data_IF_718445594072
#
_entry.id   IF_718445594072
#
_cell.length_a   1.000
_cell.length_b   1.000
_cell.length_c   1.000
_cell.angle_alpha   90.00
_cell.angle_beta   90.00
_cell.angle_gamma   90.00
#
_symmetry.space_group_name_H-M   'P 1'
#
loop_
_entity.id
_entity.type
_entity.pdbx_description
1 polymer ?
#
# COMPACT_ATOMS: atom_id res chain seq x y z
N UNK A 1 -12.12 20.45 -9.69
CA UNK A 1 -10.74 19.83 -10.19
C UNK A 1 -10.40 18.65 -9.15
N UNK A 2 -10.03 17.45 -9.51
CA UNK A 2 -9.22 16.28 -8.55
C UNK A 2 -8.23 16.44 -7.67
N UNK A 3 -8.36 16.31 -6.77
CA UNK A 3 -7.39 16.38 -5.40
C UNK A 3 -6.83 15.16 -5.30
N UNK A 4 -5.68 14.76 -5.60
CA UNK A 4 -4.93 13.52 -4.98
C UNK A 4 -3.87 13.52 -4.19
N UNK A 5 -4.01 12.36 -3.64
CA UNK A 5 -2.91 12.54 -2.52
C UNK A 5 -1.99 11.21 -2.67
N UNK A 6 -0.82 10.93 -2.98
CA UNK A 6 0.30 10.11 -2.96
C UNK A 6 1.22 9.38 -1.62
N UNK A 7 0.87 8.05 -1.49
CA UNK A 7 1.12 7.43 -0.33
C UNK A 7 1.92 7.00 -0.54
N UNK A 8 3.15 6.58 0.18
CA UNK A 8 4.01 5.45 0.38
C UNK A 8 3.40 4.63 1.16
N UNK A 9 3.67 3.10 1.16
CA UNK A 9 3.30 1.73 1.60
C UNK A 9 4.09 1.65 3.48
N UNK A 10 4.76 1.33 3.21
CA UNK A 10 5.65 0.49 4.23
C UNK A 10 6.41 1.65 4.75
N UNK A 11 6.34 1.79 6.09
CA UNK A 11 6.71 3.26 7.24
C UNK A 11 5.76 4.12 7.16
N UNK A 12 4.35 4.21 6.02
CA UNK A 12 3.83 5.28 5.89
C UNK A 12 2.31 4.91 6.38
N UNK A 13 1.59 3.41 5.96
CA UNK A 13 0.57 3.07 5.64
C UNK A 13 0.77 2.15 6.96
N UNK A 14 1.30 0.95 6.69
CA UNK A 14 1.87 -0.17 7.33
C UNK A 14 3.11 -0.10 8.17
N UNK A 15 3.43 -1.01 9.22
CA UNK A 15 4.66 -1.16 10.23
C UNK A 15 5.50 -1.47 8.74
N UNK A 16 6.80 -1.18 8.70
CA UNK A 16 7.80 -1.59 8.12
C UNK A 16 8.23 -3.24 8.18
N UNK A 17 8.46 -3.94 7.49
CA UNK A 17 8.44 -5.41 7.56
C UNK A 17 9.59 -5.47 6.66
N UNK A 18 10.71 -5.82 6.81
CA UNK A 18 11.59 -6.30 5.32
C UNK A 18 10.96 -7.63 4.18
N UNK A 19 10.73 -6.91 3.48
CA UNK A 19 9.86 -7.29 2.20
C UNK A 19 8.53 -8.21 2.89
N UNK A 20 7.96 -7.21 3.14
CA UNK A 20 6.53 -7.10 3.59
C UNK A 20 5.48 -8.05 2.36
N UNK A 21 5.42 -9.51 2.42
CA UNK A 21 4.36 -9.31 1.38
C UNK A 21 3.31 -11.19 1.48
N UNK A 22 3.41 -10.72 2.91
CA UNK A 22 1.82 -11.85 3.61
C UNK A 22 0.82 -11.16 4.33
N UNK A 23 -0.43 -11.15 4.31
CA UNK A 23 -1.27 -10.28 4.76
C UNK A 23 -0.97 -10.71 6.44
N UNK A 24 -0.61 -11.89 6.87
CA UNK A 24 -0.44 -11.97 8.23
C UNK A 24 0.41 -11.16 9.08
N UNK A 25 1.51 -10.90 7.87
CA UNK A 25 2.30 -9.46 8.83
C UNK A 25 2.20 -8.01 8.54
N UNK A 26 1.39 -7.84 8.01
CA UNK A 26 0.39 -6.67 7.59
C UNK A 26 -0.22 -6.36 9.03
N UNK A 27 0.72 -4.87 9.47
CA UNK A 27 0.11 -4.23 10.71
C UNK A 27 0.09 -2.79 10.20
N UNK A 28 -1.46 -2.05 9.98
CA UNK A 28 -1.44 -0.58 10.01
C UNK A 28 -1.01 0.13 10.59
N UNK A 29 -0.24 1.34 10.28
CA UNK A 29 0.04 2.12 11.27
C UNK A 29 -1.04 3.18 12.25
N UNK A 30 -0.47 2.83 13.65
CA UNK A 30 -2.19 4.11 14.33
C UNK A 30 -2.45 5.15 13.83
N UNK A 31 -3.25 5.28 13.80
CA UNK A 31 -4.55 6.60 13.40
C UNK A 31 -4.35 6.53 11.78
N UNK A 32 -4.12 5.49 10.73
CA UNK A 32 -4.02 5.60 9.28
C UNK A 32 -5.54 5.58 8.99
N UNK A 33 -6.22 4.56 9.52
CA UNK A 33 -7.63 4.70 8.96
C UNK A 33 -8.13 5.51 8.88
N UNK A 34 -8.10 6.52 10.51
CA UNK A 34 -8.50 7.81 10.70
C UNK A 34 -8.14 8.70 9.66
N UNK A 35 -6.63 8.90 9.58
CA UNK A 35 -6.15 9.83 8.75
C UNK A 35 -6.46 9.78 6.99
N UNK A 36 -6.56 8.55 7.03
CA UNK A 36 -6.98 8.15 5.48
C UNK A 36 -8.66 8.63 5.11
N UNK A 37 -9.39 8.82 5.95
CA UNK A 37 -10.60 8.62 6.00
C UNK A 37 -11.00 10.64 5.90
N UNK A 38 -10.07 11.25 6.71
CA UNK A 38 -10.20 12.58 7.05
C UNK A 38 -9.96 13.17 5.40
N UNK A 39 -8.72 12.76 4.78
CA UNK A 39 -8.13 13.25 3.23
C UNK A 39 -9.44 13.02 2.52
N UNK A 40 -10.28 11.27 2.21
CA UNK A 40 -11.13 11.41 1.57
C UNK A 40 -12.31 12.67 2.02
N UNK A 41 -12.72 12.50 3.38
CA UNK A 41 -14.12 13.80 2.93
C UNK A 41 -13.52 14.88 3.01
N UNK A 42 -12.29 15.54 2.90
CA UNK A 42 -11.56 16.63 2.28
C UNK A 42 -11.95 16.26 0.76
N UNK A 43 -12.28 15.31 0.07
CA UNK A 43 -12.46 15.46 -1.72
C UNK A 43 -10.79 14.67 -2.48
N UNK A 44 -10.15 13.96 -1.61
CA UNK A 44 -9.27 13.71 -2.16
C UNK A 44 -8.97 12.03 -2.50
N UNK A 45 -8.08 11.77 -3.72
CA UNK A 45 -8.35 10.62 -3.80
C UNK A 45 -7.03 10.14 -3.16
N UNK A 46 -7.11 8.84 -3.03
CA UNK A 46 -5.86 8.25 -2.44
C UNK A 46 -5.16 7.04 -3.08
N UNK A 47 -3.71 7.31 -3.51
CA UNK A 47 -3.18 6.51 -4.65
C UNK A 47 -1.93 6.23 -3.84
N UNK A 48 -1.49 4.92 -3.48
CA UNK A 48 -0.29 4.37 -2.85
C UNK A 48 0.52 4.43 -3.98
N UNK A 49 1.89 4.47 -4.05
CA UNK A 49 2.75 4.46 -5.18
C UNK A 49 3.73 3.72 -3.93
N UNK A 50 4.38 2.26 -4.31
CA UNK A 50 5.03 1.34 -3.50
C UNK A 50 6.33 0.56 -4.25
N UNK A 51 7.37 0.65 -3.56
CA UNK A 51 8.58 -0.17 -4.58
C UNK A 51 8.83 -1.32 -4.11
N UNK A 52 8.35 -2.37 -4.41
CA UNK A 52 8.28 -3.77 -3.97
C UNK A 52 9.72 -4.92 -4.90
N UNK A 53 10.46 -4.36 -4.69
CA UNK A 53 11.73 -4.70 -4.87
C UNK A 53 11.92 -6.46 -5.00
N UNK A 54 11.48 -7.15 -3.17
CA UNK A 54 11.38 -8.34 -3.49
C UNK A 54 10.82 -9.03 -4.73
N UNK A 55 10.07 -8.97 -5.54
CA UNK A 55 9.74 -9.43 -7.09
C UNK A 55 10.53 -9.39 -7.82
N UNK A 56 11.68 -8.44 -7.89
CA UNK A 56 12.69 -8.54 -8.85
C UNK A 56 13.96 -9.53 -8.37
N UNK A 57 13.70 -9.59 -6.85
CA UNK A 57 14.96 -10.47 -6.05
C UNK A 57 14.05 -12.37 -5.61
N UNK A 58 13.18 -12.14 -6.40
CA UNK A 58 12.05 -13.76 -6.45
C UNK A 58 11.94 -14.12 -5.20
N UNK A 59 11.64 -13.37 -4.40
CA UNK A 59 11.78 -13.36 -2.76
C UNK A 59 9.78 -13.54 -2.36
N UNK A 60 8.89 -12.90 -3.63
CA UNK A 60 7.44 -13.35 -3.84
C UNK A 60 7.01 -12.35 -5.29
N UNK A 61 5.66 -12.86 -5.53
CA UNK A 61 5.58 -12.54 -6.70
C UNK A 61 4.59 -11.05 -6.58
N UNK A 62 3.82 -10.46 -7.81
CA UNK A 62 3.64 -9.85 -8.32
C UNK A 62 2.19 -9.97 -7.76
N UNK A 63 1.41 -11.39 -8.33
CA UNK A 63 0.10 -11.81 -7.60
C UNK A 63 0.09 -11.79 -6.00
N UNK A 64 1.35 -11.79 -5.03
CA UNK A 64 1.41 -12.11 -3.92
C UNK A 64 1.15 -10.56 -3.39
N UNK A 65 1.90 -9.34 -4.37
CA UNK A 65 1.66 -7.94 -4.19
C UNK A 65 0.38 -7.94 -3.78
N UNK A 66 -0.39 -8.07 -5.34
CA UNK A 66 -1.81 -7.46 -5.76
C UNK A 66 -2.63 -8.00 -4.48
N UNK A 67 -2.54 -9.38 -3.86
CA UNK A 67 -3.57 -10.08 -2.73
C UNK A 67 -3.05 -8.73 -1.56
N UNK A 68 -1.68 -8.64 -1.35
CA UNK A 68 -1.57 -7.41 -0.35
C UNK A 68 -2.31 -6.49 -0.36
N UNK A 69 -2.67 -6.01 -1.20
CA UNK A 69 -2.82 -4.34 -1.70
C UNK A 69 -4.51 -4.83 -1.02
N UNK A 70 -5.13 -6.23 -1.84
CA UNK A 70 -6.55 -5.97 -1.99
C UNK A 70 -6.99 -6.42 -0.69
N UNK A 71 -6.36 -7.03 0.61
CA UNK A 71 -6.19 -7.32 1.52
C UNK A 71 -6.24 -5.82 2.68
N UNK A 72 -5.18 -5.16 2.48
CA UNK A 72 -5.13 -3.75 3.01
C UNK A 72 -6.39 -2.65 3.10
N UNK A 73 -7.27 -3.20 1.68
CA UNK A 73 -8.22 -2.76 1.21
C UNK A 73 -9.51 -2.78 2.03
N UNK A 74 -9.43 -4.10 2.80
CA UNK A 74 -10.36 -4.88 3.35
C UNK A 74 -10.23 -4.65 4.63
N UNK A 75 -8.64 -4.47 5.04
CA UNK A 75 -9.23 -4.47 6.74
C UNK A 75 -9.49 -2.09 6.48
N UNK A 76 -9.23 -1.63 5.39
CA UNK A 76 -9.56 0.04 5.44
C UNK A 76 -10.88 0.03 5.47
N UNK A 77 -11.73 -0.97 4.62
CA UNK A 77 -13.34 -0.98 4.61
C UNK A 77 -13.81 -0.98 5.72
N UNK A 78 -13.71 -2.13 6.72
CA UNK A 78 -13.94 -1.69 8.13
C UNK A 78 -13.85 -0.60 8.97
N UNK A 79 -13.12 0.00 8.73
CA UNK A 79 -13.07 1.35 9.45
C UNK A 79 -13.13 2.22 8.14
N UNK A 80 -14.43 2.05 7.18
CA UNK A 80 -14.95 3.25 6.63
C UNK A 80 -13.90 3.54 5.71
N UNK A 81 -12.77 3.55 5.20
CA UNK A 81 -12.24 3.95 3.78
C UNK A 81 -11.75 3.15 2.97
N UNK A 82 -11.01 3.80 1.48
CA UNK A 82 -10.64 2.93 0.79
C UNK A 82 -9.74 3.47 -0.14
N UNK A 83 -8.67 3.03 -0.54
CA UNK A 83 -7.78 3.10 -1.22
C UNK A 83 -7.81 3.00 -2.86
N UNK A 84 -7.58 4.07 -3.27
CA UNK A 84 -8.40 4.26 -4.95
C UNK A 84 -7.77 4.08 -5.97
N UNK A 85 -6.63 3.67 -5.53
CA UNK A 85 -5.37 2.93 -6.46
C UNK A 85 -4.07 2.77 -5.80
N UNK A 86 -3.70 1.06 -6.75
CA UNK A 86 -1.99 0.96 -5.69
C UNK A 86 -1.48 0.77 -7.59
N UNK A 87 -0.10 1.50 -6.99
CA UNK A 87 0.73 1.54 -7.91
C UNK A 87 2.23 0.52 -7.47
N UNK A 88 2.68 0.06 -8.23
CA UNK A 88 4.00 -0.75 -7.82
C UNK A 88 5.35 -0.82 -8.78
N UNK A 89 6.37 -0.94 -8.10
CA UNK A 89 7.26 -0.93 -8.75
C UNK A 89 8.26 -2.53 -8.52
N UNK A 90 8.02 -3.34 -9.22
CA UNK A 90 8.90 -4.63 -9.09
C UNK A 90 9.91 -4.72 -9.17
N UNK A 91 10.66 -3.89 -9.66
CA UNK A 91 12.17 -3.79 -9.93
C UNK A 91 13.20 -3.08 -8.89
N UNK A 92 14.19 -4.18 -9.02
CA UNK A 92 15.38 -3.57 -8.34
C UNK A 92 16.78 -2.95 -8.57
N UNK A 93 17.49 -1.84 -8.64
CA UNK A 93 18.11 -1.20 -9.35
C UNK A 93 19.78 -2.41 -9.60
N UNK A 94 19.65 -3.15 -9.05
CA UNK A 94 20.55 -4.74 -9.43
C UNK A 94 19.85 -5.41 -10.31
N UNK A 95 19.06 -5.67 -10.44
CA UNK A 95 17.85 -7.03 -11.15
C UNK A 95 16.91 -6.19 -11.81
N UNK A 96 16.63 -5.12 -12.18
CA UNK A 96 15.75 -4.50 -13.06
C UNK A 96 16.33 -4.34 -13.89
N UNK A 97 15.40 -3.04 -14.98
CA UNK A 97 16.36 -2.60 -16.28
C UNK A 97 16.65 -1.26 -15.83
#
# INVERSE_FOLDING_TARGET
MEKVIFLDRDGTLNEEVNYLHRKEDLVLLPGVPEALKAFKDQGYRLVVVTNQAGVARGYYTEDDVKELHRYMNELLAGQGVKIDAFYYCPHHPEHGI
#
